data_IF_494900971664
#
_entry.id   IF_494900971664
#
_cell.length_a   1.000
_cell.length_b   1.000
_cell.length_c   1.000
_cell.angle_alpha   90.00
_cell.angle_beta   90.00
_cell.angle_gamma   90.00
#
_symmetry.space_group_name_H-M   'P 1'
#
loop_
_entity.id
_entity.type
_entity.pdbx_description
1 polymer ?
#
# COMPACT_ATOMS: atom_id res chain seq x y z
N UNK A 1 -10.61 -15.48 11.17
CA UNK A 1 -10.00 -14.32 10.48
C UNK A 1 -8.26 -14.47 10.62
N UNK A 2 -7.71 -14.42 9.88
CA UNK A 2 -6.41 -14.08 10.12
C UNK A 2 -6.03 -13.02 9.28
N UNK A 3 -5.49 -11.50 10.12
CA UNK A 3 -5.12 -10.33 10.20
C UNK A 3 -3.31 -10.61 10.32
N UNK A 4 -3.08 -9.51 9.26
CA UNK A 4 -1.68 -9.29 9.39
C UNK A 4 -1.42 -8.02 10.25
N UNK A 5 -0.23 -8.17 11.13
CA UNK A 5 0.33 -6.69 11.67
C UNK A 5 1.60 -6.58 11.53
N UNK A 6 1.85 -4.55 11.05
CA UNK A 6 2.71 -4.50 10.51
C UNK A 6 2.87 -2.92 10.93
N UNK A 7 4.17 -2.76 11.88
CA UNK A 7 4.49 -1.29 12.06
C UNK A 7 5.91 -1.17 11.43
N UNK A 8 5.57 0.24 11.41
CA UNK A 8 6.45 0.94 10.80
C UNK A 8 6.52 2.93 11.51
N UNK A 9 7.77 3.40 11.05
CA UNK A 9 7.86 4.80 11.75
C UNK A 9 7.56 5.90 10.36
N UNK A 10 6.76 7.09 10.64
CA UNK A 10 6.34 8.22 10.44
C UNK A 10 6.69 9.02 10.76
N UNK A 11 6.64 10.40 10.36
CA UNK A 11 7.52 11.54 10.55
C UNK A 11 6.42 12.10 11.76
N UNK A 12 4.92 12.27 11.19
CA UNK A 12 4.03 12.98 11.67
C UNK A 12 2.54 12.38 11.68
N UNK A 13 2.07 11.78 12.72
CA UNK A 13 0.35 11.94 12.89
C UNK A 13 -0.67 12.82 11.70
N UNK A 14 -0.47 13.90 11.51
CA UNK A 14 -1.38 14.05 10.82
C UNK A 14 -1.43 14.02 9.59
N UNK A 15 -0.23 13.76 9.17
CA UNK A 15 0.23 13.47 7.03
C UNK A 15 -0.38 11.96 7.30
N UNK A 16 0.00 11.85 8.21
CA UNK A 16 -0.14 10.06 7.77
C UNK A 16 -2.00 9.52 8.32
N UNK A 17 -2.38 10.36 9.34
CA UNK A 17 -3.49 10.15 9.44
C UNK A 17 -4.55 10.76 7.87
N UNK A 18 -4.31 11.89 7.30
CA UNK A 18 -5.23 12.21 5.72
C UNK A 18 -4.54 11.42 4.58
N UNK A 19 -3.12 10.34 4.75
CA UNK A 19 -2.99 9.57 3.81
C UNK A 19 -3.83 8.35 3.90
N UNK A 20 -3.37 7.57 4.98
CA UNK A 20 -4.46 6.58 5.36
C UNK A 20 -5.32 6.35 5.69
N UNK A 21 -6.14 7.50 5.78
CA UNK A 21 -7.70 7.53 6.41
C UNK A 21 -8.11 7.97 5.27
N UNK A 22 -8.23 9.29 4.85
CA UNK A 22 -8.78 10.28 4.02
C UNK A 22 -8.48 9.23 2.67
N UNK A 23 -7.49 9.77 1.86
CA UNK A 23 -7.02 9.19 0.30
C UNK A 23 -7.27 7.49 0.52
N UNK A 24 -6.68 6.68 1.45
CA UNK A 24 -6.68 5.14 1.46
C UNK A 24 -7.87 4.65 1.84
N UNK A 25 -8.92 5.64 2.74
CA UNK A 25 -9.85 5.20 3.01
C UNK A 25 -9.94 4.12 4.44
N UNK A 26 -8.45 3.97 5.05
CA UNK A 26 -8.61 3.21 6.51
C UNK A 26 -9.69 3.69 7.54
N UNK A 27 -10.28 3.09 8.06
CA UNK A 27 -10.72 3.46 9.32
C UNK A 27 -9.63 3.65 10.57
N UNK A 28 -9.42 4.44 11.75
CA UNK A 28 -8.48 4.62 12.44
C UNK A 28 -9.05 3.64 13.52
N UNK A 29 -7.91 2.49 14.24
CA UNK A 29 -8.31 2.29 15.17
C UNK A 29 -8.19 3.03 16.40
N UNK A 30 -7.18 1.91 17.57
CA UNK A 30 -6.54 2.79 18.47
C UNK A 30 -5.23 4.02 17.87
N UNK A 31 -5.20 4.81 19.19
CA UNK A 31 -4.46 5.83 18.76
C UNK A 31 -3.47 6.62 20.67
N UNK A 32 -2.30 6.86 20.32
CA UNK A 32 -1.60 8.04 21.43
C UNK A 32 -1.26 9.21 20.67
N UNK A 33 -0.65 10.48 21.68
CA UNK A 33 0.27 11.24 20.99
C UNK A 33 1.40 10.90 19.78
N UNK A 34 1.58 9.34 20.03
CA UNK A 34 3.01 9.07 19.39
C UNK A 34 2.64 8.40 18.63
N UNK A 35 1.65 7.28 18.41
CA UNK A 35 1.86 6.07 17.20
C UNK A 35 -0.67 6.22 17.14
N UNK A 36 -0.90 5.29 15.76
CA UNK A 36 -1.91 5.45 15.37
C UNK A 36 -1.92 3.98 14.52
N UNK A 37 -3.00 3.34 14.70
CA UNK A 37 -3.56 1.89 14.54
C UNK A 37 -4.47 2.39 12.92
N UNK A 38 -4.73 1.32 12.02
CA UNK A 38 -5.43 1.70 11.19
C UNK A 38 -5.96 0.33 10.41
N UNK A 39 -6.95 -0.01 10.11
CA UNK A 39 -7.69 -0.88 9.39
C UNK A 39 -7.26 -1.14 7.98
N UNK A 40 -6.49 -1.96 7.77
CA UNK A 40 -5.63 -1.37 6.86
C UNK A 40 -5.93 -2.77 5.61
N UNK A 41 -7.25 -2.70 5.29
CA UNK A 41 -8.07 -3.36 4.10
C UNK A 41 -7.90 -4.89 5.01
N UNK A 42 -8.51 -5.29 6.12
CA UNK A 42 -8.39 -5.68 6.74
C UNK A 42 -7.01 -6.84 8.16
N UNK A 43 -6.25 -6.43 8.10
CA UNK A 43 -5.26 -6.13 8.72
C UNK A 43 -4.70 -4.77 9.75
N UNK A 44 -3.81 -5.49 10.49
CA UNK A 44 -3.60 -3.87 11.54
C UNK A 44 -2.32 -3.37 10.69
N UNK A 45 -1.85 -2.13 10.53
CA UNK A 45 -1.33 -1.22 10.48
C UNK A 45 -0.79 -0.30 12.15
N UNK A 46 0.09 0.23 12.65
CA UNK A 46 0.72 0.95 13.34
C UNK A 46 1.62 1.74 13.07
N UNK A 47 1.11 2.95 13.00
CA UNK A 47 2.00 4.20 12.55
C UNK A 47 2.68 4.85 13.64
N UNK A 48 3.82 4.76 14.21
CA UNK A 48 5.01 5.14 15.02
C UNK A 48 5.81 6.67 15.34
N UNK A 49 5.54 7.40 15.46
CA UNK A 49 6.53 8.81 15.29
C UNK A 49 7.82 8.52 15.95
N UNK A 50 7.54 7.56 17.37
CA UNK A 50 8.69 7.69 18.09
C UNK A 50 10.32 7.18 17.96
N UNK A 51 10.56 6.91 16.22
CA UNK A 51 11.59 6.37 15.83
C UNK A 51 11.99 7.37 14.45
N UNK A 52 12.96 6.65 14.06
CA UNK A 52 13.54 7.39 12.84
C UNK A 52 13.18 6.49 11.56
N UNK A 53 12.12 7.61 10.98
CA UNK A 53 11.73 6.80 9.66
C UNK A 53 13.37 6.76 8.69
N UNK A 54 13.53 5.52 8.21
CA UNK A 54 15.16 5.16 7.44
C UNK A 54 14.17 5.36 5.49
N UNK A 55 15.09 6.06 5.25
CA UNK A 55 14.55 6.12 3.56
C UNK A 55 14.73 4.79 2.80
N UNK A 56 13.67 4.27 2.03
CA UNK A 56 13.96 3.47 1.17
C UNK A 56 14.85 3.43 -0.08
N UNK A 57 15.86 2.94 0.13
CA UNK A 57 17.03 3.49 -0.72
C UNK A 57 17.20 1.96 -1.63
N UNK A 58 16.64 0.50 -0.89
CA UNK A 58 17.19 -0.22 -1.74
C UNK A 58 15.90 -1.00 -2.80
N UNK A 59 16.67 -1.26 -4.01
CA UNK A 59 15.79 -1.50 -4.90
C UNK A 59 15.64 -2.88 -5.05
N UNK A 60 14.38 -3.92 -5.26
CA UNK A 60 14.23 -4.50 -5.78
C UNK A 60 13.89 -4.68 -7.64
N UNK A 61 13.94 -5.67 -8.20
CA UNK A 61 13.81 -5.47 -9.92
C UNK A 61 12.61 -6.67 -10.09
N UNK A 62 11.63 -5.91 -10.70
CA UNK A 62 10.37 -6.65 -10.86
C UNK A 62 10.00 -6.39 -12.72
N UNK A 63 10.02 -7.39 -13.34
CA UNK A 63 9.69 -7.43 -14.77
C UNK A 63 10.78 -6.05 -15.71
N UNK A 64 12.02 -5.86 -15.05
CA UNK A 64 12.86 -5.02 -15.82
C UNK A 64 12.51 -3.89 -14.74
N UNK A 65 11.56 -4.00 -13.63
CA UNK A 65 11.41 -1.98 -12.93
C UNK A 65 12.49 -2.40 -11.79
N UNK A 66 12.72 -1.37 -11.37
CA UNK A 66 13.31 -0.94 -10.23
C UNK A 66 12.37 -1.17 -9.26
N UNK A 67 11.91 -1.35 -8.14
CA UNK A 67 10.95 -1.31 -7.56
C UNK A 67 11.62 -0.71 -5.70
N UNK A 68 10.93 -0.09 -5.25
CA UNK A 68 11.16 0.20 -3.82
C UNK A 68 11.07 -1.06 -2.61
N UNK A 69 12.35 -1.28 -1.27
CA UNK A 69 12.83 -2.06 -1.18
C UNK A 69 12.98 -1.55 0.34
N UNK A 70 12.26 -1.99 1.84
CA UNK A 70 10.79 -3.00 1.65
C UNK A 70 9.81 -1.92 1.16
N UNK A 71 9.01 -2.78 0.85
CA UNK A 71 7.47 -2.19 0.84
C UNK A 71 6.14 -3.25 1.36
N UNK A 72 5.05 -2.67 1.49
CA UNK A 72 3.97 -3.75 2.44
C UNK A 72 2.79 -2.91 1.07
N UNK A 73 2.01 -3.94 1.30
CA UNK A 73 0.10 -3.41 0.80
C UNK A 73 -0.39 -4.49 0.81
N UNK A 74 -1.86 -4.32 0.27
CA UNK A 74 -2.85 -5.56 -0.38
C UNK A 74 -3.24 -6.12 -1.32
N UNK A 75 -3.38 -7.13 -0.87
CA UNK A 75 -4.07 -7.67 -2.35
C UNK A 75 -5.67 -7.39 -2.65
N UNK A 76 -6.28 -7.11 -3.75
CA UNK A 76 -7.24 -6.02 -3.65
C UNK A 76 -8.21 -7.09 -4.22
N UNK A 77 -9.59 -6.61 -4.83
CA UNK A 77 -10.29 -7.48 -5.30
C UNK A 77 -10.20 -6.36 -6.59
N UNK A 78 -10.59 -7.01 -7.88
CA UNK A 78 -10.43 -6.40 -8.84
C UNK A 78 -10.90 -5.11 -8.79
N UNK A 79 -12.34 -4.58 -8.91
CA UNK A 79 -12.89 -3.18 -8.57
C UNK A 79 -12.32 -2.37 -7.89
N UNK A 80 -12.30 -2.75 -6.58
CA UNK A 80 -11.51 -2.50 -5.01
C UNK A 80 -10.65 -1.70 -5.42
N UNK A 81 -9.28 -2.29 -6.48
CA UNK A 81 -7.75 -1.91 -6.65
C UNK A 81 -8.44 -0.40 -7.72
N UNK A 82 -9.00 -0.93 -8.60
CA UNK A 82 -9.66 0.18 -10.18
C UNK A 82 -10.14 1.38 -8.74
N UNK A 83 -10.84 1.49 -8.07
CA UNK A 83 -11.62 2.37 -7.37
C UNK A 83 -10.76 3.08 -5.90
N UNK A 84 -9.33 2.28 -5.77
CA UNK A 84 -8.40 2.93 -4.90
C UNK A 84 -7.37 3.67 -5.80
N UNK A 85 -7.03 3.20 -6.64
CA UNK A 85 -5.98 3.60 -7.98
C UNK A 85 -6.98 5.28 -8.89
N UNK A 86 -8.16 5.50 -8.18
CA UNK A 86 -8.68 6.65 -9.08
C UNK A 86 -8.74 7.50 -7.73
N UNK A 87 -9.03 7.19 -6.47
CA UNK A 87 -9.02 7.22 -5.12
C UNK A 87 -7.67 8.42 -4.95
N UNK A 88 -6.86 7.45 -5.18
CA UNK A 88 -5.19 7.73 -5.15
C UNK A 88 -5.16 9.42 -6.01
N UNK A 89 -5.34 8.95 -7.56
CA UNK A 89 -5.01 10.26 -8.78
C UNK A 89 -5.96 11.59 -8.30
N UNK A 90 -7.39 11.43 -8.11
CA UNK A 90 -7.86 12.17 -6.92
C UNK A 90 -7.65 13.47 -6.23
N UNK A 91 -6.92 12.68 -5.41
CA UNK A 91 -6.15 13.12 -4.12
C UNK A 91 -4.58 13.94 -4.48
N UNK A 92 -4.46 13.65 -5.74
CA UNK A 92 -3.05 14.34 -6.35
C UNK A 92 -1.82 13.63 -6.00
N UNK A 93 -1.88 12.47 -5.49
CA UNK A 93 -0.75 11.70 -4.63
C UNK A 93 -0.19 11.04 -6.04
N UNK A 94 0.92 11.50 -6.10
CA UNK A 94 2.01 10.82 -7.28
C UNK A 94 2.11 9.02 -6.85
N UNK A 95 2.33 8.69 -7.83
CA UNK A 95 2.66 7.20 -8.69
C UNK A 95 3.93 6.70 -8.41
N UNK A 96 4.93 6.18 -7.68
CA UNK A 96 5.82 5.78 -8.10
C UNK A 96 6.04 4.65 -9.39
N UNK A 97 4.82 4.05 -9.34
CA UNK A 97 4.76 3.26 -10.21
C UNK A 97 3.47 3.18 -11.12
N UNK A 98 2.63 3.93 -11.69
CA UNK A 98 0.99 4.26 -12.45
C UNK A 98 0.36 2.65 -12.32
N UNK A 99 -0.94 2.86 -12.23
CA UNK A 99 -1.13 1.28 -12.36
C UNK A 99 -1.12 0.32 -13.41
N UNK A 100 -0.88 -0.26 -13.25
CA UNK A 100 -0.35 -1.38 -14.85
C UNK A 100 -1.06 -2.45 -14.96
N UNK A 101 -0.98 -3.49 -15.69
CA UNK A 101 -2.00 -4.70 -15.87
C UNK A 101 -0.75 -5.62 -16.48
N UNK A 102 -0.26 -6.76 -15.95
CA UNK A 102 0.65 -7.49 -16.76
C UNK A 102 -0.22 -8.91 -16.97
N UNK A 103 0.57 -10.06 -17.84
CA UNK A 103 -0.25 -10.47 -18.22
C UNK A 103 -1.78 -10.06 -19.13
N UNK A 104 -2.18 -9.06 -19.43
CA UNK A 104 -3.91 -9.45 -19.72
C UNK A 104 -3.92 -10.47 -20.86
N UNK A 105 -5.01 -11.05 -20.30
CA UNK A 105 -6.00 -12.30 -20.97
C UNK A 105 -5.18 -13.30 -20.72
N UNK A 106 -4.18 -13.72 -20.11
CA UNK A 106 -3.73 -14.75 -19.54
C UNK A 106 -4.73 -15.14 -17.97
N UNK A 107 -4.16 -16.64 -17.47
CA UNK A 107 -4.74 -16.56 -16.40
C UNK A 107 -3.94 -16.25 -14.95
N UNK A 108 -2.66 -15.96 -15.14
CA UNK A 108 -2.61 -15.33 -14.12
C UNK A 108 -1.99 -13.14 -14.15
N UNK A 109 -3.41 -12.78 -15.13
CA UNK A 109 -3.55 -11.39 -15.54
C UNK A 109 -3.82 -10.82 -14.00
N UNK A 110 -2.81 -9.62 -13.86
CA UNK A 110 -3.03 -8.88 -12.56
C UNK A 110 -2.64 -7.78 -13.16
N UNK A 111 -3.01 -6.59 -11.96
CA UNK A 111 -2.59 -5.32 -11.70
C UNK A 111 -1.44 -4.97 -10.90
N UNK A 112 -1.06 -4.11 -10.46
CA UNK A 112 -0.32 -3.11 -9.82
C UNK A 112 -0.07 -2.40 -10.11
N UNK A 113 0.30 -1.60 -8.42
CA UNK A 113 1.07 0.22 -8.77
C UNK A 113 1.78 0.63 -7.26
N UNK A 114 2.86 1.71 -7.04
CA UNK A 114 3.12 1.77 -6.11
C UNK A 114 3.12 3.18 -6.01
N UNK A 115 3.07 3.60 -4.84
CA UNK A 115 3.38 5.03 -4.50
C UNK A 115 3.87 4.81 -3.23
N UNK A 116 4.19 5.97 -2.32
CA UNK A 116 4.79 6.93 -0.84
C UNK A 116 3.68 7.04 -0.19
N UNK A 117 3.72 6.82 1.02
CA UNK A 117 3.34 8.00 2.02
C UNK A 117 4.10 9.10 2.21
N UNK A 118 3.43 9.78 2.75
CA UNK A 118 3.89 10.99 3.40
C UNK A 118 5.25 10.96 3.93
N UNK A 119 5.55 10.08 4.61
CA UNK A 119 6.89 9.71 5.61
C UNK A 119 7.89 9.23 4.09
N UNK A 120 7.29 8.55 3.48
CA UNK A 120 8.53 8.15 2.27
C UNK A 120 8.62 6.63 2.59
N UNK A 121 7.46 6.02 3.13
CA UNK A 121 7.26 4.64 3.10
C UNK A 121 6.52 3.90 1.85
N UNK A 122 7.16 2.77 1.32
CA UNK A 122 6.61 2.34 0.13
C UNK A 122 5.64 1.20 0.53
N UNK A 123 4.39 1.62 -0.63
CA UNK A 123 3.52 0.91 -0.86
C UNK A 123 3.47 0.03 -2.26
N UNK A 124 2.78 -1.55 -2.33
CA UNK A 124 2.54 -1.70 -3.01
C UNK A 124 0.89 -2.45 -2.87
N UNK A 125 -0.21 -1.91 -3.94
CA UNK A 125 -1.11 -2.25 -4.09
C UNK A 125 -1.54 -3.51 -5.53
N UNK A 126 -2.02 -4.45 -5.31
CA UNK A 126 -2.22 -5.50 -6.31
C UNK A 126 -3.29 -6.05 -6.05
N UNK A 127 -3.57 -6.92 -7.68
CA UNK A 127 -5.08 -7.54 -8.06
C UNK A 127 -4.57 -8.46 -9.00
N UNK A 128 -5.57 -9.37 -8.76
CA UNK A 128 -5.44 -10.90 -9.67
C UNK A 128 -6.71 -11.32 -10.23
N UNK A 129 -6.72 -11.08 -11.49
CA UNK A 129 -8.35 -10.66 -12.36
C UNK A 129 -9.03 -12.30 -11.95
N UNK A 130 -8.30 -13.16 -11.84
CA UNK A 130 -8.67 -14.47 -10.95
C UNK A 130 -7.93 -14.80 -9.90
N UNK A 131 -8.79 -14.73 -8.99
CA UNK A 131 -7.89 -14.77 -7.66
C UNK A 131 -7.50 -15.83 -6.72
N UNK A 132 -8.06 -17.14 -7.65
CA UNK A 132 -7.63 -18.48 -7.00
C UNK A 132 -6.02 -18.55 -7.73
N UNK A 133 -5.35 -17.66 -8.69
CA UNK A 133 -3.54 -17.67 -9.12
C UNK A 133 -3.31 -16.71 -8.47
N UNK A 134 -3.42 -16.04 -7.28
CA UNK A 134 -2.63 -15.13 -6.25
C UNK A 134 -1.75 -15.94 -6.25
N UNK A 135 -1.10 -17.98 -5.94
CA UNK A 135 -0.44 -18.59 -5.63
C UNK A 135 0.33 -19.42 -6.38
N UNK A 136 -0.36 -19.07 -7.82
CA UNK A 136 -0.13 -19.59 -8.70
C UNK A 136 1.55 -19.49 -9.17
N UNK A 137 2.15 -20.83 -9.83
CA UNK A 137 3.77 -20.82 -9.97
C UNK A 137 3.60 -20.18 -11.51
#
# INVERSE_FOLDING_TARGET
MRAFHYSFFVRDLASTRRFYGEVLGCAEGRSTATWVDFDFFGSQISAHTTGRVVPTEAKGEVDGIAVPMPHFGAILVWDEFHALAGRIHAADVPFVIAPRVRFAGQPAEQATMFLLDPSGNALEFKTFRHPEHVFTA
#
